data_IF_589036937738
#
_entry.id   IF_589036937738
#
_cell.length_a   1.000
_cell.length_b   1.000
_cell.length_c   1.000
_cell.angle_alpha   90.00
_cell.angle_beta   90.00
_cell.angle_gamma   90.00
#
_symmetry.space_group_name_H-M   'P 1'
#
loop_
_entity.id
_entity.type
_entity.pdbx_description
1 polymer ?
#
# COMPACT_ATOMS: atom_id res chain seq x y z
N UNK A 1 -21.19 0.33 -6.09
CA UNK A 1 -20.57 1.41 -5.09
C UNK A 1 -20.35 2.57 -5.84
N UNK A 2 -20.12 3.64 -5.65
CA UNK A 2 -20.11 4.77 -6.62
C UNK A 2 -19.21 5.53 -5.95
N UNK A 3 -17.46 5.35 -6.65
CA UNK A 3 -16.38 5.95 -6.15
C UNK A 3 -16.10 7.50 -7.23
N UNK A 4 -15.62 7.94 -6.03
CA UNK A 4 -15.37 9.53 -6.50
C UNK A 4 -13.73 9.75 -6.35
N UNK A 5 -12.95 9.87 -7.77
CA UNK A 5 -11.49 9.88 -7.58
C UNK A 5 -10.49 10.91 -6.90
N UNK A 6 -10.01 11.44 -6.60
CA UNK A 6 -9.21 12.62 -6.13
C UNK A 6 -8.06 12.72 -6.52
N UNK A 7 -7.95 13.21 -7.48
CA UNK A 7 -6.49 12.93 -8.57
C UNK A 7 -6.36 12.66 -10.20
N UNK A 8 -6.68 13.13 -10.98
CA UNK A 8 -6.68 12.77 -11.84
C UNK A 8 -5.27 12.83 -13.19
N UNK A 9 -4.24 11.66 -12.30
CA UNK A 9 -2.85 11.21 -12.36
C UNK A 9 -2.65 9.91 -13.00
N UNK A 10 -1.51 9.39 -13.04
CA UNK A 10 -1.12 8.29 -13.52
C UNK A 10 -1.94 6.94 -13.03
N UNK A 11 -2.17 7.11 -11.40
CA UNK A 11 -2.32 5.83 -10.34
C UNK A 11 -4.35 5.99 -10.94
N UNK A 12 -4.58 7.25 -10.67
CA UNK A 12 -6.25 7.09 -10.95
C UNK A 12 -6.55 6.57 -12.61
N UNK A 13 -5.75 7.01 -13.64
CA UNK A 13 -6.29 6.25 -14.87
C UNK A 13 -6.08 4.61 -14.91
N UNK A 14 -5.26 4.52 -14.32
CA UNK A 14 -5.00 2.96 -13.71
C UNK A 14 -6.08 1.99 -13.30
N UNK A 15 -6.87 2.92 -12.43
CA UNK A 15 -7.83 2.60 -11.49
C UNK A 15 -9.45 3.11 -12.15
N UNK A 16 -9.18 3.98 -13.00
CA UNK A 16 -10.09 4.01 -14.02
C UNK A 16 -10.60 2.44 -14.75
N UNK A 17 -9.21 1.93 -15.09
CA UNK A 17 -9.86 0.94 -16.06
C UNK A 17 -10.17 -0.01 -15.59
N UNK A 18 -9.38 0.10 -14.21
CA UNK A 18 -9.86 -1.58 -13.66
C UNK A 18 -11.18 -1.15 -13.13
N UNK A 19 -12.11 -0.41 -12.73
CA UNK A 19 -13.35 -0.12 -12.20
C UNK A 19 -14.10 -0.42 -13.37
N UNK A 20 -13.77 0.35 -14.40
CA UNK A 20 -14.48 -0.17 -15.78
C UNK A 20 -15.39 -1.48 -15.84
N UNK A 21 -14.23 -2.37 -15.59
CA UNK A 21 -13.88 -3.92 -15.28
C UNK A 21 -14.95 -4.67 -14.73
N UNK A 22 -15.13 -3.77 -13.44
CA UNK A 22 -14.92 -4.30 -11.91
C UNK A 22 -16.78 -3.94 -11.89
N UNK A 23 -17.32 -5.57 -11.55
CA UNK A 23 -18.77 -5.78 -11.33
C UNK A 23 -19.27 -4.85 -9.90
N UNK A 24 -20.39 -3.77 -9.76
CA UNK A 24 -21.05 -3.55 -8.44
C UNK A 24 -19.80 -2.69 -7.64
N UNK A 25 -18.81 -1.73 -8.49
CA UNK A 25 -17.99 -0.72 -8.14
C UNK A 25 -18.32 0.15 -9.55
N UNK A 26 -18.19 1.75 -10.00
CA UNK A 26 -18.52 2.52 -10.74
C UNK A 26 -17.78 3.80 -9.94
N UNK A 27 -17.29 4.65 -11.08
CA UNK A 27 -16.64 5.69 -11.11
C UNK A 27 -17.53 6.78 -11.09
N UNK A 28 -18.09 7.30 -10.51
CA UNK A 28 -19.05 9.01 -10.32
C UNK A 28 -18.24 10.28 -11.35
N UNK A 29 -17.35 10.11 -10.44
CA UNK A 29 -16.69 11.25 -10.20
C UNK A 29 -15.10 11.11 -10.29
N UNK A 30 -14.50 12.54 -10.52
CA UNK A 30 -13.12 12.75 -10.74
C UNK A 30 -13.27 14.58 -10.17
N UNK A 31 -12.06 14.19 -9.01
CA UNK A 31 -11.63 16.19 -8.88
C UNK A 31 -10.36 15.84 -9.37
N UNK A 32 -10.00 17.49 -9.64
CA UNK A 32 -8.30 18.04 -9.84
C UNK A 32 -8.73 19.36 -9.31
N UNK A 33 -7.39 20.14 -8.75
CA UNK A 33 -6.98 20.98 -8.39
C UNK A 33 -7.19 21.77 -9.68
N UNK A 34 -7.35 21.54 -11.24
CA UNK A 34 -7.21 21.87 -12.50
C UNK A 34 -8.06 21.17 -13.07
N UNK A 35 -9.34 22.20 -13.02
CA UNK A 35 -10.99 21.77 -13.76
C UNK A 35 -10.74 21.15 -15.22
N UNK A 36 -9.88 21.96 -16.26
CA UNK A 36 -9.56 21.08 -17.54
C UNK A 36 -8.69 19.59 -17.27
N UNK A 37 -7.89 19.47 -16.65
CA UNK A 37 -6.89 18.11 -16.17
C UNK A 37 -8.58 16.81 -15.42
N UNK A 38 -9.20 17.38 -15.02
CA UNK A 38 -10.89 16.84 -14.49
C UNK A 38 -11.62 16.14 -15.47
N UNK A 39 -11.55 17.61 -16.57
CA UNK A 39 -12.61 16.96 -17.84
C UNK A 39 -12.03 16.43 -18.64
N UNK A 40 -10.58 16.64 -18.64
CA UNK A 40 -9.69 15.61 -19.73
C UNK A 40 -9.93 14.59 -19.46
N UNK A 41 -9.61 13.92 -17.86
CA UNK A 41 -9.95 12.79 -17.38
C UNK A 41 -11.22 12.02 -17.49
N UNK A 42 -12.44 13.14 -17.73
CA UNK A 42 -13.24 12.72 -17.63
C UNK A 42 -13.73 11.98 -18.46
N UNK A 43 -13.15 12.84 -19.97
CA UNK A 43 -14.06 12.33 -21.30
C UNK A 43 -12.69 11.33 -21.50
N UNK A 44 -11.49 10.84 -21.31
CA UNK A 44 -10.35 10.02 -21.58
C UNK A 44 -11.31 8.33 -21.16
N UNK A 45 -12.41 8.47 -19.51
CA UNK A 45 -12.17 7.34 -19.14
C UNK A 45 -13.93 7.31 -18.76
N UNK A 46 -14.52 8.41 -19.67
CA UNK A 46 -15.89 8.15 -19.75
C UNK A 46 -16.90 8.54 -18.17
N UNK A 47 -15.93 9.15 -17.72
CA UNK A 47 -16.32 9.52 -15.93
C UNK A 47 -17.42 10.57 -15.51
N UNK A 48 -18.36 10.03 -15.28
CA UNK A 48 -19.99 11.04 -15.57
C UNK A 48 -19.56 12.48 -15.19
N UNK A 49 -18.83 13.02 -13.61
CA UNK A 49 -18.81 14.11 -13.14
C UNK A 49 -17.26 14.24 -13.16
N UNK A 50 -17.11 15.95 -13.32
CA UNK A 50 -15.63 16.67 -13.65
C UNK A 50 -15.85 17.92 -12.24
N UNK A 51 -14.88 18.04 -11.25
CA UNK A 51 -14.83 18.54 -10.37
C UNK A 51 -13.31 19.13 -10.43
N UNK A 52 -13.37 20.68 -10.58
CA UNK A 52 -12.44 21.51 -10.27
C UNK A 52 -11.75 21.45 -8.89
N UNK A 53 -12.19 21.29 -8.26
CA UNK A 53 -11.82 21.29 -7.35
C UNK A 53 -11.93 20.08 -5.99
N UNK A 54 -11.28 19.43 -5.16
CA UNK A 54 -11.13 18.27 -4.59
C UNK A 54 -12.57 18.46 -3.48
N UNK A 55 -12.78 20.10 -2.68
CA UNK A 55 -14.00 20.14 -1.94
C UNK A 55 -14.90 19.86 -2.83
N UNK A 56 -15.66 20.57 -3.67
CA UNK A 56 -16.66 20.16 -4.66
C UNK A 56 -16.62 18.91 -4.84
N UNK A 57 -15.85 17.98 -5.47
CA UNK A 57 -16.08 16.50 -5.49
C UNK A 57 -16.58 16.06 -3.97
N UNK A 58 -16.32 16.44 -2.92
CA UNK A 58 -16.48 15.79 -1.44
C UNK A 58 -17.59 16.23 -1.26
N UNK A 59 -18.51 16.93 -1.67
CA UNK A 59 -19.80 17.70 -1.50
C UNK A 59 -21.11 17.12 -2.17
N UNK A 60 -20.51 16.15 -3.15
CA UNK A 60 -21.54 15.53 -4.02
C UNK A 60 -22.39 14.13 -3.24
N UNK A 61 -23.30 14.22 -3.02
CA UNK A 61 -24.13 13.11 -2.16
C UNK A 61 -24.21 11.90 -2.67
N UNK A 62 -23.83 11.44 -4.11
CA UNK A 62 -24.08 10.59 -4.41
C UNK A 62 -22.55 9.77 -4.34
N UNK A 63 -21.72 10.56 -3.96
CA UNK A 63 -20.48 9.84 -3.75
C UNK A 63 -20.40 8.42 -2.51
N UNK A 64 -19.90 7.21 -2.73
CA UNK A 64 -20.10 5.96 -1.94
C UNK A 64 -18.76 6.36 -1.00
N UNK A 65 -17.75 6.29 -2.05
CA UNK A 65 -16.51 6.52 -1.41
C UNK A 65 -15.54 7.08 -2.12
N UNK A 66 -14.32 7.57 -1.74
CA UNK A 66 -13.27 8.44 -2.36
C UNK A 66 -12.22 7.94 -2.23
N UNK A 67 -11.75 7.79 -3.53
CA UNK A 67 -10.28 7.07 -3.89
C UNK A 67 -9.06 7.88 -3.54
N UNK A 68 -8.20 8.06 -2.81
CA UNK A 68 -7.70 9.64 -2.53
C UNK A 68 -6.02 8.99 -3.36
N UNK A 69 -6.06 9.29 -4.76
CA UNK A 69 -4.94 9.90 -5.28
C UNK A 69 -3.68 10.36 -5.73
N UNK A 70 -3.83 11.35 -4.83
CA UNK A 70 -2.87 12.32 -4.80
C UNK A 70 -1.25 11.46 -4.72
N UNK A 71 -0.59 12.94 -4.41
CA UNK A 71 1.08 12.54 -4.03
C UNK A 71 0.89 12.55 -2.33
N UNK A 72 1.38 11.57 -1.67
CA UNK A 72 1.57 11.20 -0.53
C UNK A 72 1.42 12.55 0.51
N UNK A 73 2.16 13.53 -0.02
CA UNK A 73 2.04 14.85 0.71
C UNK A 73 1.03 15.38 0.96
N UNK A 74 0.04 15.07 0.43
CA UNK A 74 -1.25 15.59 0.01
C UNK A 74 -2.10 14.65 0.70
N UNK A 75 -2.20 13.64 0.87
CA UNK A 75 -2.91 12.39 1.46
C UNK A 75 -3.89 12.82 2.79
N UNK A 76 -2.89 13.61 3.91
CA UNK A 76 -3.36 14.00 4.98
C UNK A 76 -4.68 15.09 5.07
N UNK A 77 -4.14 16.16 4.41
CA UNK A 77 -5.39 17.13 3.95
C UNK A 77 -6.52 16.71 3.56
N UNK A 78 -6.66 16.32 1.96
CA UNK A 78 -7.60 15.67 1.82
C UNK A 78 -8.43 14.90 2.51
N UNK A 79 -7.83 13.47 3.05
CA UNK A 79 -8.60 12.58 4.14
C UNK A 79 -8.92 13.24 5.02
N UNK A 80 -8.44 14.26 6.08
CA UNK A 80 -8.89 14.76 7.12
C UNK A 80 -10.65 15.87 6.69
N UNK A 81 -10.50 16.10 5.59
CA UNK A 81 -11.68 17.13 4.70
C UNK A 81 -12.82 16.12 4.59
N UNK A 82 -12.51 14.96 3.58
CA UNK A 82 -13.24 13.92 3.55
C UNK A 82 -14.02 13.38 4.49
N UNK A 83 -13.36 12.95 5.70
CA UNK A 83 -13.72 12.41 6.88
C UNK A 83 -14.71 13.68 7.63
N UNK A 84 -14.24 14.36 7.39
CA UNK A 84 -14.90 15.94 8.01
C UNK A 84 -16.26 15.74 7.48
N UNK A 85 -16.45 16.01 6.10
CA UNK A 85 -17.86 15.55 5.69
C UNK A 85 -18.44 14.19 5.44
N UNK A 86 -17.90 13.18 6.31
CA UNK A 86 -18.47 11.84 6.44
C UNK A 86 -18.65 10.81 5.23
N UNK A 87 -17.39 11.70 4.30
CA UNK A 87 -17.54 10.19 3.13
C UNK A 87 -15.82 9.54 3.46
N UNK A 88 -16.64 8.38 3.50
CA UNK A 88 -15.88 6.79 3.45
C UNK A 88 -14.66 7.14 2.42
N UNK A 89 -13.49 6.86 2.59
CA UNK A 89 -11.99 6.69 1.83
C UNK A 89 -11.09 5.24 2.02
N UNK A 90 -10.80 5.33 0.51
CA UNK A 90 -9.47 4.67 0.46
C UNK A 90 -8.45 5.37 -0.06
N UNK A 91 -6.85 5.15 0.82
CA UNK A 91 -5.75 6.56 0.38
C UNK A 91 -5.38 5.60 -0.09
N UNK A 92 -4.39 6.04 -1.23
CA UNK A 92 -2.73 5.45 -1.94
C UNK A 92 -1.85 5.09 -0.99
N UNK A 93 -1.42 4.28 -1.08
CA UNK A 93 0.07 3.74 0.33
C UNK A 93 1.18 4.90 -0.68
N UNK A 94 1.91 5.14 0.55
CA UNK A 94 1.70 4.98 2.09
C UNK A 94 1.21 5.82 2.08
N UNK A 95 0.17 5.52 3.89
CA UNK A 95 -1.01 6.45 3.37
C UNK A 95 -1.32 7.67 3.91
N UNK A 96 -0.09 8.14 4.87
CA UNK A 96 0.12 9.49 5.17
C UNK A 96 1.98 9.91 4.66
N UNK A 97 2.12 11.06 5.16
CA UNK A 97 3.68 11.44 5.32
C UNK A 97 4.43 10.86 6.71
N UNK A 98 3.60 10.74 7.46
CA UNK A 98 4.25 9.97 9.02
C UNK A 98 2.94 9.84 9.88
N UNK A 99 3.96 8.69 10.84
CA UNK A 99 2.95 7.86 11.53
C UNK A 99 1.94 9.19 12.73
N UNK A 100 2.07 10.33 12.94
CA UNK A 100 1.62 11.80 13.32
C UNK A 100 -0.14 11.68 12.67
N UNK A 101 0.52 11.98 11.25
CA UNK A 101 -0.80 12.44 10.06
C UNK A 101 -1.78 11.37 10.56
N UNK A 102 -1.05 9.98 10.21
CA UNK A 102 -2.19 8.30 10.27
C UNK A 102 -2.92 8.34 11.72
N UNK A 103 -2.03 8.64 12.57
CA UNK A 103 -3.04 8.69 14.28
C UNK A 103 -4.16 9.70 13.78
N UNK A 104 -3.93 10.52 14.06
CA UNK A 104 -4.85 12.06 13.61
C UNK A 104 -6.16 11.42 12.43
N UNK A 105 -5.63 10.78 11.61
CA UNK A 105 -6.74 10.71 10.51
C UNK A 105 -7.43 9.13 10.93
N UNK A 106 -6.69 8.30 11.76
CA UNK A 106 -7.38 7.04 12.44
C UNK A 106 -8.19 7.42 13.59
N UNK A 107 -7.99 8.11 14.04
CA UNK A 107 -8.64 8.95 15.40
C UNK A 107 -9.84 9.48 14.96
N UNK A 108 -10.03 10.66 14.22
CA UNK A 108 -11.04 11.35 13.32
C UNK A 108 -12.22 10.19 12.46
N UNK A 109 -11.54 9.23 12.10
CA UNK A 109 -12.05 8.23 11.70
C UNK A 109 -13.09 7.59 13.05
N UNK A 110 -12.91 7.08 13.83
CA UNK A 110 -13.02 6.47 15.06
C UNK A 110 -14.13 7.21 15.63
N UNK A 111 -14.02 8.37 15.72
CA UNK A 111 -14.52 9.43 16.18
C UNK A 111 -16.05 9.71 15.65
N UNK A 112 -15.79 9.86 13.87
CA UNK A 112 -16.79 9.73 13.60
C UNK A 112 -17.96 8.56 12.80
N UNK A 113 -16.71 7.70 12.80
CA UNK A 113 -17.96 6.22 12.39
C UNK A 113 -17.12 6.17 11.28
N UNK A 114 -16.72 6.83 10.61
CA UNK A 114 -16.61 6.80 8.97
C UNK A 114 -15.09 6.21 8.60
N UNK A 115 -15.34 4.90 7.51
CA UNK A 115 -14.39 3.86 6.53
C UNK A 115 -13.27 4.98 6.43
N UNK A 116 -12.68 4.43 6.79
CA UNK A 116 -11.13 4.57 5.86
C UNK A 116 -10.40 2.72 5.45
N UNK A 117 -9.67 2.98 4.62
CA UNK A 117 -8.63 1.89 4.44
C UNK A 117 -7.33 2.44 3.22
N UNK A 118 -6.39 1.74 3.50
CA UNK A 118 -4.92 2.05 3.10
C UNK A 118 -4.95 1.03 1.48
N UNK A 119 -4.89 1.53 0.36
CA UNK A 119 -4.70 1.27 -0.81
C UNK A 119 -3.57 0.38 -1.04
N UNK A 120 -3.47 -0.52 0.01
CA UNK A 120 -1.94 -1.50 0.00
C UNK A 120 -2.81 -3.04 -0.83
N UNK A 121 -2.78 -2.49 -2.37
CA UNK A 121 -3.64 -3.46 -2.87
C UNK A 121 -3.25 -4.86 -2.59
N UNK A 122 -2.07 -5.42 -2.76
CA UNK A 122 -1.43 -7.05 -2.17
C UNK A 122 -1.95 -7.54 -1.53
N UNK A 123 -2.54 -6.81 -0.14
CA UNK A 123 -3.32 -7.50 1.20
C UNK A 123 -4.36 -7.90 0.73
N UNK A 124 -5.46 -7.41 -0.25
CA UNK A 124 -6.61 -7.68 -0.80
C UNK A 124 -6.73 -8.76 -2.03
N UNK A 125 -5.20 -9.08 -2.86
CA UNK A 125 -5.36 -10.27 -3.40
C UNK A 125 -5.72 -11.52 -3.05
N UNK A 126 -6.32 -12.50 -4.17
CA UNK A 126 -6.68 -13.79 -3.60
C UNK A 126 -5.10 -14.40 -3.12
N UNK A 127 -3.86 -13.87 -4.11
CA UNK A 127 -2.43 -14.90 -3.36
C UNK A 127 -2.08 -14.77 -2.08
N UNK A 128 -2.92 -13.71 -1.43
CA UNK A 128 -2.75 -13.70 0.35
C UNK A 128 -3.47 -15.70 0.45
N UNK A 129 -4.44 -15.53 0.61
CA UNK A 129 -5.17 -16.09 0.89
C UNK A 129 -4.30 -17.64 0.77
N UNK A 130 -3.73 -17.86 -0.56
CA UNK A 130 -3.58 -18.72 -1.47
C UNK A 130 -1.86 -19.55 -0.49
N UNK A 131 -1.25 -18.43 0.18
CA UNK A 131 0.29 -18.09 0.08
C UNK A 131 -0.33 -18.45 1.81
N UNK A 132 -0.66 -18.28 2.61
CA UNK A 132 -0.90 -18.57 4.04
C UNK A 132 -1.55 -19.78 4.20
N UNK A 133 -2.50 -20.31 3.00
CA UNK A 133 -2.85 -22.29 3.06
C UNK A 133 -1.49 -22.65 3.15
N UNK A 134 -0.79 -22.70 2.33
CA UNK A 134 0.94 -22.83 1.97
C UNK A 134 1.18 -22.86 3.48
N UNK A 135 1.09 -21.77 4.10
CA UNK A 135 2.07 -22.04 5.49
C UNK A 135 1.96 -22.88 6.43
N UNK A 136 -0.12 -22.43 6.51
CA UNK A 136 -0.65 -23.04 7.50
C UNK A 136 -0.71 -24.91 7.45
N UNK A 137 -0.25 -25.50 6.36
CA UNK A 137 -0.52 -26.59 5.29
C UNK A 137 0.70 -27.55 6.34
N UNK A 138 1.58 -27.01 7.16
CA UNK A 138 3.07 -27.64 7.84
C UNK A 138 3.93 -27.95 7.11
N UNK A 139 3.47 -27.87 5.73
CA UNK A 139 5.01 -28.11 4.76
C UNK A 139 6.38 -27.86 4.88
N UNK A 140 6.49 -25.93 5.58
CA UNK A 140 7.16 -26.24 5.58
C UNK A 140 7.86 -26.08 6.99
N UNK A 141 7.25 -26.78 7.89
CA UNK A 141 7.68 -26.92 9.04
C UNK A 141 7.40 -25.55 10.09
N UNK A 142 8.23 -25.52 11.18
CA UNK A 142 8.88 -24.01 11.61
C UNK A 142 9.52 -23.16 10.75
N UNK A 143 8.31 -21.48 10.63
CA UNK A 143 9.16 -21.29 9.86
C UNK A 143 10.28 -20.44 11.09
N UNK A 144 11.17 -20.10 9.64
CA UNK A 144 13.14 -19.22 10.26
C UNK A 144 13.31 -17.85 9.49
N UNK A 145 12.83 -18.14 8.38
CA UNK A 145 13.44 -16.86 7.81
C UNK A 145 12.13 -16.39 6.72
N UNK A 146 11.81 -14.86 6.81
CA UNK A 146 11.38 -14.25 5.43
C UNK A 146 12.30 -13.46 5.14
N UNK A 147 11.78 -13.19 3.62
CA UNK A 147 12.64 -12.20 3.19
C UNK A 147 11.88 -11.93 1.40
N UNK A 148 11.75 -9.93 1.42
CA UNK A 148 10.96 -9.46 0.48
C UNK A 148 11.77 -8.80 -0.14
N UNK A 149 12.25 -8.40 -1.33
CA UNK A 149 12.92 -7.36 -2.20
C UNK A 149 11.85 -6.56 -3.30
N UNK A 150 11.66 -5.76 -3.44
CA UNK A 150 11.29 -4.93 -4.54
C UNK A 150 11.96 -3.62 -4.96
N UNK A 151 12.43 -3.67 -6.17
CA UNK A 151 13.38 -3.18 -6.95
C UNK A 151 12.63 -2.40 -8.27
N UNK A 152 12.55 -1.10 -8.95
CA UNK A 152 12.39 -0.65 -9.94
C UNK A 152 13.16 0.42 -9.95
N UNK A 153 13.59 0.58 -11.55
CA UNK A 153 14.54 2.11 -12.16
C UNK A 153 13.53 3.15 -12.07
N UNK A 154 13.22 3.84 -10.84
CA UNK A 154 12.57 4.93 -11.35
C UNK A 154 12.62 6.03 -10.09
N UNK A 155 14.01 6.25 -10.21
CA UNK A 155 14.68 7.43 -9.35
C UNK A 155 14.71 8.94 -10.11
N UNK A 156 14.27 8.61 -11.51
CA UNK A 156 13.79 9.50 -12.54
C UNK A 156 12.49 10.48 -12.74
N UNK A 157 11.89 9.43 -11.31
CA UNK A 157 10.41 9.99 -11.12
C UNK A 157 10.59 11.26 -10.15
N UNK A 158 9.94 12.45 -10.46
CA UNK A 158 10.08 13.44 -9.34
C UNK A 158 9.37 13.46 -8.14
N UNK A 159 7.98 12.28 -7.55
CA UNK A 159 7.36 12.21 -6.49
C UNK A 159 8.36 11.27 -5.94
N UNK A 160 9.77 10.60 -6.68
CA UNK A 160 10.42 9.82 -5.80
C UNK A 160 12.06 10.65 -5.02
N UNK A 161 12.32 11.46 -6.05
CA UNK A 161 13.18 12.58 -5.48
C UNK A 161 13.15 13.67 -4.81
N UNK A 162 11.39 14.07 -4.70
CA UNK A 162 11.43 15.35 -3.90
C UNK A 162 10.58 14.85 -2.54
N UNK A 163 11.77 15.80 -1.30
CA UNK A 163 10.99 15.68 0.10
C UNK A 163 9.93 16.21 -0.21
N UNK A 164 9.43 17.43 -0.66
CA UNK A 164 7.93 18.50 -0.37
C UNK A 164 6.75 17.14 -1.07
N UNK A 165 7.49 16.04 -2.13
CA UNK A 165 6.53 15.32 -2.43
C UNK A 165 6.16 13.63 -1.01
N UNK A 166 6.84 13.78 0.10
CA UNK A 166 7.27 12.63 0.57
C UNK A 166 7.93 11.50 -0.19
N UNK A 167 8.71 12.14 -1.18
CA UNK A 167 10.02 11.15 -2.22
C UNK A 167 10.63 9.71 -0.92
N UNK A 168 10.77 9.30 -1.98
CA UNK A 168 11.46 7.54 -1.23
C UNK A 168 11.09 6.70 -2.00
N UNK A 169 12.32 5.58 -1.69
CA UNK A 169 11.91 3.97 -1.83
C UNK A 169 11.39 3.79 -1.22
N UNK A 170 11.61 3.64 0.33
CA UNK A 170 10.72 3.15 1.67
C UNK A 170 8.91 3.44 1.52
N UNK A 171 8.73 4.66 1.28
CA UNK A 171 7.43 5.30 1.20
C UNK A 171 6.34 4.37 -0.04
N UNK A 172 7.61 4.56 -1.40
CA UNK A 172 6.68 4.19 -2.84
C UNK A 172 7.25 2.55 -3.17
N UNK A 173 7.95 1.98 -2.36
CA UNK A 173 8.24 0.21 -2.84
C UNK A 173 8.95 -0.03 -1.41
N UNK A 174 9.42 0.08 -0.29
CA UNK A 174 9.60 -0.65 0.81
C UNK A 174 8.21 -1.26 1.92
N UNK A 175 7.25 0.38 1.67
CA UNK A 175 5.86 -0.59 2.04
C UNK A 175 5.62 -1.78 1.51
N UNK A 176 5.90 -2.21 0.43
CA UNK A 176 5.25 -3.51 0.26
C UNK A 176 5.84 -4.76 0.36
N UNK A 177 7.18 -4.32 0.85
CA UNK A 177 8.46 -5.63 1.38
C UNK A 177 8.14 -5.36 2.57
N UNK A 178 7.99 -4.39 3.58
CA UNK A 178 7.36 -4.47 4.89
C UNK A 178 5.73 -5.21 5.07
N UNK A 179 5.08 -4.75 3.96
CA UNK A 179 3.54 -5.44 3.92
C UNK A 179 4.01 -7.29 3.89
N UNK A 180 5.04 -7.66 2.82
CA UNK A 180 4.20 -8.96 2.53
C UNK A 180 5.40 -9.51 3.75
N UNK A 181 6.20 -8.90 4.94
CA UNK A 181 6.84 -9.87 6.31
C UNK A 181 5.80 -9.49 6.59
N UNK A 182 4.75 -8.26 7.09
CA UNK A 182 3.72 -8.53 7.79
C UNK A 182 2.64 -9.19 7.92
N UNK A 183 2.25 -9.28 6.41
CA UNK A 183 1.19 -10.22 5.77
C UNK A 183 0.90 -12.11 6.61
N UNK A 184 2.41 -12.37 6.55
CA UNK A 184 2.55 -13.83 7.02
C UNK A 184 3.18 -14.20 7.95
N UNK A 185 4.13 -13.08 9.09
CA UNK A 185 4.95 -12.99 9.90
C UNK A 185 4.38 -11.76 10.74
N UNK A 186 3.50 -11.69 11.55
CA UNK A 186 2.84 -10.26 12.47
C UNK A 186 3.90 -10.51 13.62
N UNK A 187 4.57 -11.42 13.60
CA UNK A 187 5.46 -11.61 15.10
C UNK A 187 5.61 -10.03 15.70
N UNK A 188 5.91 -9.68 16.78
CA UNK A 188 6.63 -8.63 17.50
C UNK A 188 7.90 -8.51 17.01
N UNK A 189 8.21 -7.31 16.64
CA UNK A 189 10.17 -6.86 16.20
C UNK A 189 10.58 -6.93 17.50
N UNK A 190 11.83 -7.29 17.72
CA UNK A 190 12.86 -7.17 18.97
C UNK A 190 14.03 -6.61 18.48
N UNK A 191 14.29 -6.87 17.31
CA UNK A 191 15.47 -5.51 17.02
C UNK A 191 15.32 -5.80 15.21
N UNK A 192 15.97 -4.08 14.78
CA UNK A 192 15.99 -3.94 14.07
C UNK A 192 17.77 -3.46 13.74
N UNK A 193 18.42 -3.77 12.55
CA UNK A 193 19.56 -3.34 11.81
C UNK A 193 19.05 -2.84 10.48
N UNK A 194 19.31 -1.15 10.43
CA UNK A 194 18.78 -0.87 8.90
C UNK A 194 20.07 -0.16 8.03
N UNK A 195 20.14 0.18 6.71
CA UNK A 195 21.28 0.49 6.36
C UNK A 195 20.05 1.32 4.56
N UNK A 196 21.03 2.88 4.28
CA UNK A 196 20.04 3.18 3.33
C UNK A 196 21.06 3.69 2.63
N UNK A 197 21.15 4.11 1.22
CA UNK A 197 21.81 5.34 0.37
C UNK A 197 20.32 6.51 0.11
N UNK A 198 21.21 7.36 0.33
CA UNK A 198 20.64 8.67 0.32
C UNK A 198 20.63 9.25 -1.32
N UNK A 199 19.79 9.84 -1.47
CA UNK A 199 19.79 10.81 -2.91
C UNK A 199 20.74 12.24 -2.53
N UNK A 200 20.88 13.15 -3.78
CA UNK A 200 21.35 14.38 -3.12
C UNK A 200 20.45 15.05 -2.35
N UNK A 201 19.06 15.16 -2.72
CA UNK A 201 17.92 15.63 -1.88
C UNK A 201 17.61 14.92 -0.40
N UNK A 202 18.48 14.51 0.04
CA UNK A 202 18.40 13.43 1.25
C UNK A 202 17.13 12.53 1.75
N UNK A 203 16.55 11.96 0.28
CA UNK A 203 15.72 11.27 0.39
C UNK A 203 16.21 9.71 0.28
N UNK A 204 15.73 8.50 0.19
CA UNK A 204 16.55 7.38 0.98
C UNK A 204 16.18 7.03 -1.14
N UNK A 205 17.07 6.13 -1.37
CA UNK A 205 16.74 5.58 -3.03
C UNK A 205 17.19 3.50 -2.53
N UNK A 206 17.82 3.42 -1.85
CA UNK A 206 17.91 2.27 -1.85
C UNK A 206 17.92 1.88 0.07
N UNK A 207 17.71 0.82 -0.14
CA UNK A 207 17.17 0.08 1.75
C UNK A 207 17.81 -1.03 1.63
N UNK A 208 18.21 -1.57 3.05
CA UNK A 208 17.86 -2.93 3.55
C UNK A 208 17.68 -3.19 4.96
N UNK A 209 16.90 -3.64 5.69
CA UNK A 209 16.93 -3.66 6.66
C UNK A 209 16.15 -4.81 7.12
N UNK A 210 17.14 -5.64 8.58
CA UNK A 210 17.47 -7.17 8.94
C UNK A 210 16.24 -6.74 10.31
N UNK A 211 15.56 -7.49 10.72
CA UNK A 211 14.30 -7.77 11.77
C UNK A 211 14.80 -8.72 12.49
N UNK A 212 14.65 -8.90 13.82
CA UNK A 212 14.51 -9.93 14.43
C UNK A 212 13.30 -9.95 14.85
N UNK A 213 12.29 -11.17 14.72
CA UNK A 213 11.00 -11.11 15.13
C UNK A 213 11.01 -12.14 16.26
N UNK A 214 9.96 -12.31 17.01
CA UNK A 214 9.50 -12.99 18.46
C UNK A 214 9.88 -14.48 17.52
N UNK A 215 9.99 -15.62 18.40
CA UNK A 215 9.74 -16.82 17.72
C UNK A 215 11.10 -17.47 17.43
N UNK A 216 11.96 -16.45 17.29
CA UNK A 216 13.41 -16.42 16.81
C UNK A 216 13.48 -16.79 15.24
N UNK A 217 12.83 -15.86 14.43
CA UNK A 217 12.61 -15.71 13.24
C UNK A 217 13.65 -14.49 12.60
N UNK A 218 14.26 -14.50 11.35
CA UNK A 218 14.73 -13.72 10.69
C UNK A 218 13.92 -12.74 9.69
N UNK A 219 13.81 -11.69 9.18
CA UNK A 219 13.15 -11.10 8.17
C UNK A 219 13.85 -10.11 7.76
N UNK A 220 14.38 -10.30 6.48
CA UNK A 220 15.11 -9.45 5.76
C UNK A 220 14.27 -8.74 4.32
N UNK A 221 14.38 -7.20 4.35
CA UNK A 221 13.43 -6.46 3.41
C UNK A 221 14.37 -5.66 3.06
N UNK A 222 14.31 -5.65 1.50
CA UNK A 222 15.51 -4.38 0.28
C UNK A 222 13.97 -4.24 -0.21
N UNK A 223 14.69 -2.53 -0.41
CA UNK A 223 13.83 -1.93 -1.80
C UNK A 223 15.24 -0.68 -2.53
N UNK A 224 14.56 -0.67 -3.76
CA UNK A 224 15.86 0.21 -4.75
C UNK A 224 14.39 0.93 -5.58
N UNK A 225 14.87 2.07 -5.63
CA UNK A 225 14.45 3.20 -6.88
C UNK A 225 15.31 3.02 -8.00
N UNK A 226 16.52 2.87 -7.55
CA UNK A 226 17.97 3.06 -8.45
C UNK A 226 18.40 1.80 -9.76
N UNK A 227 17.42 0.81 -9.62
CA UNK A 227 18.07 -0.66 -10.48
C UNK A 227 16.65 -1.46 -10.25
N UNK A 228 16.44 -2.29 -11.57
CA UNK A 228 15.81 -3.65 -11.61
C UNK A 228 16.02 -4.35 -10.31
N UNK A 229 14.86 -5.15 -10.01
CA UNK A 229 15.24 -6.07 -9.15
C UNK A 229 14.51 -7.28 -9.59
N UNK A 230 14.47 -8.41 -8.42
CA UNK A 230 13.87 -9.68 -8.91
C UNK A 230 12.10 -9.47 -8.49
N UNK A 231 12.33 -8.81 -7.55
CA UNK A 231 11.13 -8.65 -6.86
C UNK A 231 10.00 -9.53 -6.03
N UNK A 232 11.09 -10.69 -5.57
CA UNK A 232 10.84 -11.71 -4.70
C UNK A 232 10.26 -11.69 -3.20
N UNK A 233 9.54 -12.56 -2.85
CA UNK A 233 9.34 -12.83 -1.90
C UNK A 233 9.36 -14.38 -1.17
N UNK A 234 10.35 -14.64 -0.11
CA UNK A 234 10.45 -15.81 0.39
C UNK A 234 10.03 -16.11 1.68
N UNK A 235 9.75 -17.66 2.28
CA UNK A 235 9.21 -17.83 3.32
C UNK A 235 9.51 -19.57 3.45
N UNK A 236 10.91 -19.04 4.23
CA UNK A 236 11.99 -20.54 4.79
C UNK A 236 11.19 -21.30 6.20
N UNK A 237 11.27 -22.42 6.25
CA UNK A 237 11.20 -23.02 7.65
C UNK A 237 11.83 -24.29 7.69
N UNK A 238 11.76 -25.33 8.42
CA UNK A 238 12.36 -25.96 9.05
C UNK A 238 12.55 -27.36 7.77
N UNK A 239 11.49 -27.48 7.15
CA UNK A 239 10.97 -28.84 6.22
C UNK A 239 11.27 -28.31 4.82
N UNK A 240 11.06 -26.88 4.35
CA UNK A 240 10.81 -26.54 3.40
C UNK A 240 10.46 -24.89 2.81
N UNK A 241 10.40 -24.68 1.68
CA UNK A 241 10.27 -22.68 2.08
C UNK A 241 9.56 -22.55 0.71
N UNK A 242 8.82 -21.39 0.43
CA UNK A 242 8.14 -21.07 -0.47
C UNK A 242 8.34 -19.94 -1.40
N UNK A 243 8.40 -19.65 -2.56
CA UNK A 243 9.00 -18.60 -3.38
C UNK A 243 7.77 -17.72 -4.47
N UNK A 244 7.74 -16.59 -3.73
CA UNK A 244 6.70 -15.60 -4.23
C UNK A 244 7.44 -15.39 -5.62
N UNK A 245 6.75 -15.24 -7.13
CA UNK A 245 7.62 -14.75 -7.73
C UNK A 245 7.86 -12.91 -7.88
N UNK A 246 6.72 -12.29 -7.20
CA UNK A 246 6.25 -11.26 -7.30
C UNK A 246 5.93 -10.75 -6.11
N UNK A 247 6.06 -9.86 -4.80
CA UNK A 247 5.88 -9.21 -3.62
C UNK A 247 4.73 -8.51 -3.85
N UNK A 248 4.58 -7.83 -5.05
CA UNK A 248 3.41 -6.59 -5.21
C UNK A 248 2.14 -7.09 -6.00
N UNK A 249 2.93 -7.88 -7.22
CA UNK A 249 2.03 -8.79 -8.04
C UNK A 249 2.33 -10.15 -8.21
N UNK A 250 1.74 -11.11 -7.52
CA UNK A 250 2.27 -12.59 -7.84
C UNK A 250 1.32 -12.99 -8.02
N UNK A 251 1.93 -13.89 -9.54
CA UNK A 251 1.47 -14.30 -10.47
C UNK A 251 1.56 -16.08 -10.01
N UNK A 252 3.25 -16.76 -9.88
CA UNK A 252 3.63 -17.61 -9.79
C UNK A 252 3.96 -18.17 -7.90
N UNK A 253 3.69 -19.00 -7.33
CA UNK A 253 4.48 -19.66 -5.87
C UNK A 253 4.69 -21.01 -6.28
N UNK A 254 6.10 -21.08 -5.93
CA UNK A 254 6.79 -22.31 -5.82
C UNK A 254 7.39 -22.77 -4.36
N UNK A 255 6.78 -23.88 -4.13
CA UNK A 255 6.52 -25.08 -2.94
C UNK A 255 8.21 -25.53 -2.79
N UNK A 256 8.65 -25.81 -2.59
CA UNK A 256 10.12 -26.34 -2.14
C UNK A 256 10.49 -27.29 -0.97
N UNK A 257 10.87 -28.42 -0.93
CA UNK A 257 10.99 -29.27 -0.33
C UNK A 257 12.66 -29.05 0.45
N UNK A 258 13.00 -29.63 1.72
CA UNK A 258 14.44 -30.15 1.66
C UNK A 258 15.46 -30.43 0.46
N UNK A 259 16.22 -29.96 0.71
CA UNK A 259 17.48 -29.67 -0.58
C UNK A 259 17.07 -28.65 -1.90
N UNK A 260 16.14 -27.79 -1.79
CA UNK A 260 15.85 -26.93 -3.05
C UNK A 260 15.14 -28.17 -3.84
N UNK A 261 14.44 -29.06 -3.55
CA UNK A 261 13.52 -29.77 -5.02
C UNK A 261 12.29 -29.03 -4.58
N UNK A 262 12.14 -29.02 -6.14
CA UNK A 262 10.98 -28.02 -6.33
C UNK A 262 9.72 -29.72 -6.38
N UNK A 263 8.44 -29.30 -5.42
CA UNK A 263 7.36 -29.75 -5.53
C UNK A 263 6.23 -29.37 -5.89
N UNK A 264 6.07 -28.10 -5.94
CA UNK A 264 4.65 -27.55 -6.69
C UNK A 264 4.69 -26.28 -6.89
N UNK A 265 4.30 -26.03 -7.98
CA UNK A 265 4.09 -24.76 -8.77
C UNK A 265 2.71 -24.14 -9.01
N UNK A 266 2.25 -23.55 -8.45
CA UNK A 266 0.76 -22.89 -8.45
C UNK A 266 0.86 -21.27 -9.03
N UNK A 267 -0.14 -21.45 -9.99
CA UNK A 267 -0.49 -20.26 -10.54
C UNK A 267 -1.21 -19.42 -10.08
N UNK A 268 -1.17 -18.01 -9.36
CA UNK A 268 -2.43 -17.45 -8.95
C UNK A 268 -3.43 -17.21 -9.97
N UNK A 269 -5.04 -16.61 -9.49
CA UNK A 269 -5.85 -16.80 -10.44
C UNK A 269 -5.83 -15.49 -10.96
N UNK A 270 -6.23 -15.23 -12.45
CA UNK A 270 -5.84 -14.31 -13.30
C UNK A 270 -6.99 -13.26 -12.85
N UNK A 271 -6.67 -11.89 -12.92
CA UNK A 271 -7.66 -10.65 -12.69
C UNK A 271 -7.71 -9.91 -13.28
N UNK A 272 -8.44 -8.68 -13.12
CA UNK A 272 -8.78 -7.33 -14.35
C UNK A 272 -6.79 -6.69 -14.36
N UNK A 273 -6.96 -6.58 -12.69
CA UNK A 273 -5.36 -5.84 -12.74
C UNK A 273 -4.84 -6.13 -11.34
N UNK A 274 -5.68 -6.49 -10.47
CA UNK A 274 -5.17 -6.46 -9.24
C UNK A 274 -6.28 -5.43 -8.04
N UNK A 275 -6.31 -4.14 -8.80
CA UNK A 275 -6.31 -3.14 -7.82
C UNK A 275 -7.89 -3.42 -7.50
N UNK A 276 -9.16 -4.76 -8.78
CA UNK A 276 -10.04 -4.33 -8.11
C UNK A 276 -10.52 -5.20 -6.86
N UNK A 277 -9.81 -5.85 -6.00
CA UNK A 277 -9.62 -6.79 -4.95
C UNK A 277 -9.82 -5.32 -3.41
N UNK A 278 -9.57 -4.27 -3.71
CA UNK A 278 -9.53 -3.33 -2.75
C UNK A 278 -10.72 -2.30 -3.05
N UNK A 279 -10.91 -2.37 -3.88
CA UNK A 279 -12.23 -1.78 -3.86
C UNK A 279 -13.93 -2.73 -3.53
N UNK A 280 -13.71 -3.80 -3.92
CA UNK A 280 -14.58 -5.21 -3.54
C UNK A 280 -14.59 -5.04 -2.22
N UNK A 281 -13.62 -5.54 -1.30
CA UNK A 281 -13.35 -5.23 -0.12
C UNK A 281 -13.73 -4.13 0.68
N UNK A 282 -14.09 -2.87 0.16
CA UNK A 282 -14.14 -1.58 0.64
C UNK A 282 -15.75 -1.76 0.94
N UNK A 283 -16.18 -1.91 -0.38
CA UNK A 283 -17.70 -2.09 -0.82
C UNK A 283 -18.62 -3.16 0.33
N UNK A 284 -17.55 -4.18 0.66
CA UNK A 284 -18.18 -4.91 1.53
C UNK A 284 -17.90 -5.21 2.40
N UNK A 285 -16.99 -4.09 3.02
CA UNK A 285 -16.45 -3.79 4.57
C UNK A 285 -17.58 -2.77 4.66
N UNK A 286 -17.63 -1.32 4.35
CA UNK A 286 -19.12 -0.59 4.42
C UNK A 286 -20.24 -1.09 4.56
N UNK A 287 -20.26 -2.04 3.52
CA UNK A 287 -21.75 -2.83 3.21
C UNK A 287 -22.24 -3.35 4.84
N UNK A 288 -21.09 -3.85 5.58
CA UNK A 288 -21.45 -4.30 6.99
C UNK A 288 -21.15 -3.34 8.16
N UNK A 289 -20.92 -2.25 7.34
CA UNK A 289 -21.15 -1.16 8.64
C UNK A 289 -19.85 -1.04 9.43
N UNK A 290 -18.89 -1.49 8.69
CA UNK A 290 -17.29 -1.47 9.42
C UNK A 290 -16.87 0.00 9.12
N UNK A 291 -15.63 0.56 10.10
CA UNK A 291 -14.79 1.89 9.37
C UNK A 291 -13.03 1.03 8.90
N UNK A 292 -13.27 0.26 9.03
CA UNK A 292 -12.07 -0.59 8.26
C UNK A 292 -11.81 -1.38 7.25
N UNK A 293 -11.40 -1.89 6.68
CA UNK A 293 -11.03 -3.27 6.11
C UNK A 293 -11.01 -4.43 6.27
N UNK A 294 -10.88 -5.40 6.77
CA UNK A 294 -10.66 -6.84 7.81
C UNK A 294 -9.17 -6.88 7.43
N UNK A 295 -8.52 -6.61 5.66
CA UNK A 295 -7.27 -7.36 5.19
C UNK A 295 -6.16 -6.11 5.83
N UNK A 296 -6.77 -4.54 5.94
CA UNK A 296 -5.94 -4.02 6.19
C UNK A 296 -6.18 -3.25 7.13
N UNK A 297 -6.44 -3.57 8.33
CA UNK A 297 -6.74 -2.89 10.05
C UNK A 297 -6.15 -1.54 10.31
N UNK A 298 -6.67 -0.74 10.91
CA UNK A 298 -5.80 0.41 11.53
C UNK A 298 -4.53 0.32 11.93
N UNK A 299 -4.91 -0.63 13.25
CA UNK A 299 -3.82 -0.85 13.69
C UNK A 299 -2.87 -1.37 13.06
N UNK A 300 -2.81 -2.10 11.60
CA UNK A 300 -1.70 -2.23 11.06
C UNK A 300 -0.73 -1.27 10.21
N UNK A 301 -2.03 -0.50 9.77
CA UNK A 301 -1.73 0.92 8.92
C UNK A 301 -0.97 1.79 9.74
N UNK A 302 -1.15 2.10 11.47
CA UNK A 302 -0.29 2.98 12.56
C UNK A 302 0.75 2.45 12.41
N UNK A 303 0.77 0.60 12.76
CA UNK A 303 2.51 -0.10 12.85
C UNK A 303 3.15 -0.01 11.99
N UNK A 304 3.18 0.07 11.11
CA UNK A 304 3.74 0.01 9.54
C UNK A 304 4.65 1.27 9.35
N UNK A 305 3.43 2.36 9.13
CA UNK A 305 3.74 3.87 9.15
C UNK A 305 4.52 4.56 10.51
N UNK A 306 4.74 3.99 11.67
CA UNK A 306 5.82 4.15 13.17
C UNK A 306 6.87 3.56 12.76
N UNK A 307 7.07 2.47 11.64
CA UNK A 307 7.92 1.06 11.47
C UNK A 307 8.91 2.42 10.18
N UNK A 308 8.07 2.62 9.47
CA UNK A 308 8.94 3.69 8.81
C UNK A 308 9.46 4.90 8.97
N UNK A 309 8.60 5.26 9.82
CA UNK A 309 9.47 6.68 10.54
C UNK A 309 10.38 6.46 11.35
N UNK A 310 10.89 5.60 11.83
CA UNK A 310 11.44 4.94 13.35
C UNK A 310 12.49 4.78 11.96
N UNK A 311 12.39 3.62 10.90
CA UNK A 311 13.99 3.83 10.08
C UNK A 311 14.47 5.13 9.19
N UNK A 312 13.62 6.02 8.91
CA UNK A 312 13.69 7.06 8.32
C UNK A 312 14.63 8.02 9.52
N UNK A 313 14.06 8.02 10.85
CA UNK A 313 14.49 8.88 11.51
C UNK A 313 15.75 8.79 11.64
N UNK A 314 16.36 6.96 11.96
CA UNK A 314 17.74 6.33 12.00
C UNK A 314 18.38 6.95 10.81
N UNK A 315 17.65 7.36 9.78
CA UNK A 315 18.85 7.87 8.09
C UNK A 315 18.73 9.12 7.99
N UNK A 316 18.37 9.80 8.88
CA UNK A 316 18.17 10.93 8.44
C UNK A 316 16.99 11.76 7.62
N UNK A 317 16.06 10.98 7.08
CA UNK A 317 14.96 10.95 6.24
C UNK A 317 13.93 12.50 6.53
N UNK A 318 14.29 13.44 6.16
CA UNK A 318 12.88 14.19 6.64
C UNK A 318 12.00 14.73 5.54
N UNK A 319 11.03 15.51 5.77
CA UNK A 319 9.88 15.71 4.90
C UNK A 319 9.53 16.74 5.45
N UNK A 320 9.52 17.97 5.02
CA UNK A 320 8.26 19.17 5.34
C UNK A 320 7.61 19.08 5.99
N UNK A 321 6.55 17.86 6.12
CA UNK A 321 5.40 17.43 6.91
C UNK A 321 6.04 17.01 8.13
N UNK A 322 7.18 16.95 8.52
CA UNK A 322 7.76 16.18 10.07
C UNK A 322 7.42 17.36 11.16
N UNK A 323 7.61 18.56 10.47
CA UNK A 323 7.22 19.33 11.93
C UNK A 323 8.73 19.98 12.40
N UNK A 324 8.94 20.72 13.23
CA UNK A 324 10.37 20.91 13.45
C UNK A 324 10.77 20.07 14.81
N UNK A 325 12.09 19.53 15.21
CA UNK A 325 12.44 18.73 15.91
C UNK A 325 11.95 19.24 16.96
N UNK A 326 10.93 18.37 17.93
CA UNK A 326 10.79 18.03 19.49
C UNK A 326 11.69 17.47 20.45
#
# INVERSE_FOLDING_TARGET
MKVGIIGAGHIGGKIARTIAETDGVDILAVGSRSFGKAENFAREFNVPRAYGSYSELLDDPDIDLVYVATPHSHHFEVTMEAIGKGKACLVEKAFMANSAQTRAVLDLSRKKGVFVGEAVWTRYQPALGIIRKLIDDGRIGRMRMISATLAYSIEHKPRIIRPELCGGALLDLGVYAINFVRMFCPNPIEKIDSQCILSESGVDLTESVSMTLSGGIMANIQSSACCAGYNTGVIAGSEGYRVVDNVNNPHVIQVYALGGILREELTVPECISGYEYEFLACRDAIGKGLIEPPQMPHSEILFIMELMDSLRKEWGVRYPMDGPES
#
